data_IF_854070213745
#
_entry.id   IF_854070213745
#
_cell.length_a   1.000
_cell.length_b   1.000
_cell.length_c   1.000
_cell.angle_alpha   90.00
_cell.angle_beta   90.00
_cell.angle_gamma   90.00
#
_symmetry.space_group_name_H-M   'P 1'
#
loop_
_entity.id
_entity.type
_entity.pdbx_description
1 polymer ?
#
# COMPACT_ATOMS: atom_id res chain seq x y z
N UNK A 1 12.17 -15.56 38.07
CA UNK A 1 11.87 -14.34 37.43
C UNK A 1 12.67 -13.47 37.04
N UNK A 2 13.27 -13.09 35.83
CA UNK A 2 13.41 -12.26 35.19
C UNK A 2 13.45 -11.57 33.73
N UNK A 3 14.03 -10.35 33.65
CA UNK A 3 13.18 -9.54 32.85
C UNK A 3 14.30 -9.59 31.69
N UNK A 4 13.63 -10.11 30.39
CA UNK A 4 14.56 -9.71 29.10
C UNK A 4 13.76 -8.36 28.35
N UNK A 5 15.10 -7.91 27.97
CA UNK A 5 15.04 -6.78 27.46
C UNK A 5 15.91 -6.89 25.83
N UNK A 6 15.56 -6.67 25.01
CA UNK A 6 16.32 -6.19 23.58
C UNK A 6 16.54 -4.73 23.26
N UNK A 7 17.70 -4.41 22.80
CA UNK A 7 17.33 -2.72 22.87
C UNK A 7 17.90 -2.24 21.50
N UNK A 8 18.57 -3.22 20.59
CA UNK A 8 18.80 -3.00 19.26
C UNK A 8 19.33 -4.36 18.96
N UNK A 9 19.47 -4.20 17.25
CA UNK A 9 20.45 -5.28 16.32
C UNK A 9 18.66 -6.35 16.71
N UNK A 10 19.26 -7.94 16.34
CA UNK A 10 18.30 -9.07 16.06
C UNK A 10 18.51 -10.19 16.97
N UNK A 11 17.76 -10.49 17.86
CA UNK A 11 17.89 -11.77 18.73
C UNK A 11 17.23 -13.05 18.41
N UNK A 12 17.64 -13.86 18.38
CA UNK A 12 16.93 -15.21 17.89
C UNK A 12 16.72 -15.89 19.18
N UNK A 13 15.62 -16.27 19.34
CA UNK A 13 15.22 -17.36 20.70
C UNK A 13 15.35 -18.49 20.77
N UNK A 14 15.38 -19.70 20.46
CA UNK A 14 15.54 -20.58 19.44
C UNK A 14 15.38 -21.86 20.77
N UNK A 15 15.68 -21.59 22.49
CA UNK A 15 15.36 -21.81 23.67
C UNK A 15 13.80 -22.82 23.87
N UNK A 16 13.86 -23.60 24.67
CA UNK A 16 12.64 -23.92 25.47
C UNK A 16 12.55 -23.63 26.82
N UNK A 17 11.68 -22.18 26.69
CA UNK A 17 11.64 -21.14 27.99
C UNK A 17 10.14 -21.18 28.79
N UNK A 18 9.31 -22.92 28.60
CA UNK A 18 8.39 -22.80 29.36
C UNK A 18 8.16 -22.14 30.78
N UNK A 19 9.19 -22.47 31.70
CA UNK A 19 9.62 -21.96 32.49
C UNK A 19 9.80 -20.52 33.14
N UNK A 20 10.27 -19.59 31.90
CA UNK A 20 10.39 -18.34 32.17
C UNK A 20 8.97 -17.84 32.56
N UNK A 21 9.83 -16.97 33.69
CA UNK A 21 8.63 -15.70 33.90
C UNK A 21 9.38 -14.30 34.42
N UNK A 22 8.70 -13.33 34.15
CA UNK A 22 8.81 -12.01 34.37
C UNK A 22 8.32 -11.56 33.11
N UNK A 23 8.82 -10.26 32.34
CA UNK A 23 8.70 -9.55 30.92
C UNK A 23 9.70 -9.56 29.97
N UNK A 24 9.59 -9.77 28.85
CA UNK A 24 9.85 -9.80 27.87
C UNK A 24 9.43 -8.47 26.95
N UNK A 25 10.60 -7.65 26.79
CA UNK A 25 10.42 -5.93 26.04
C UNK A 25 11.27 -6.15 25.27
N UNK A 26 10.83 -5.73 24.10
CA UNK A 26 11.70 -5.63 22.51
C UNK A 26 11.68 -3.91 22.43
N UNK A 27 12.68 -3.51 22.32
CA UNK A 27 12.77 -1.84 22.55
C UNK A 27 12.58 -1.64 20.95
N UNK A 28 12.58 -0.59 20.57
CA UNK A 28 12.98 0.75 19.40
C UNK A 28 13.62 -0.36 18.99
N UNK A 29 13.17 -0.34 17.67
CA UNK A 29 14.32 -0.53 16.50
C UNK A 29 15.63 -1.92 16.43
N UNK A 30 15.31 -2.91 17.74
CA UNK A 30 15.15 -4.29 17.95
C UNK A 30 14.18 -5.57 17.07
N UNK A 31 15.05 -6.26 16.81
CA UNK A 31 14.15 -7.74 16.00
C UNK A 31 14.38 -8.78 17.24
N UNK A 32 13.02 -9.07 17.20
CA UNK A 32 13.29 -10.24 18.16
C UNK A 32 12.37 -11.38 17.30
N UNK A 33 13.54 -12.68 16.52
CA UNK A 33 12.87 -13.67 16.07
C UNK A 33 12.70 -14.92 17.03
N UNK A 34 11.44 -15.46 17.54
CA UNK A 34 10.76 -16.64 17.88
C UNK A 34 10.76 -17.96 17.36
N UNK A 35 11.81 -18.46 17.32
CA UNK A 35 12.05 -19.72 16.60
C UNK A 35 11.23 -21.23 17.54
N UNK A 36 10.62 -20.80 19.06
CA UNK A 36 10.37 -21.99 20.00
C UNK A 36 9.10 -21.92 20.23
N UNK A 37 7.89 -22.36 20.22
CA UNK A 37 6.74 -22.11 20.87
C UNK A 37 6.73 -21.98 22.22
N UNK A 38 7.84 -22.19 23.10
CA UNK A 38 7.64 -21.79 24.26
C UNK A 38 8.77 -20.93 24.57
N UNK A 39 9.73 -20.45 23.68
CA UNK A 39 10.64 -19.65 23.92
C UNK A 39 10.54 -18.32 24.63
N UNK A 40 9.24 -17.37 24.68
CA UNK A 40 8.55 -16.28 25.82
C UNK A 40 7.62 -17.24 27.10
N UNK A 41 7.91 -18.21 27.48
CA UNK A 41 7.35 -19.11 28.56
C UNK A 41 6.49 -18.52 29.06
N UNK A 42 6.16 -17.89 30.33
CA UNK A 42 4.93 -17.44 31.14
C UNK A 42 4.98 -16.06 31.10
N UNK A 43 5.88 -15.21 29.91
CA UNK A 43 6.22 -13.73 30.31
C UNK A 43 5.24 -13.31 29.88
N UNK A 44 5.21 -11.85 30.32
CA UNK A 44 4.37 -10.84 29.82
C UNK A 44 5.26 -9.92 28.77
N UNK A 45 4.65 -9.52 27.40
CA UNK A 45 5.31 -8.92 26.31
C UNK A 45 5.13 -7.91 26.27
N UNK A 46 5.96 -6.89 25.42
CA UNK A 46 5.87 -5.29 25.52
C UNK A 46 6.78 -5.32 24.36
N UNK A 47 5.76 -4.54 23.14
CA UNK A 47 6.99 -4.37 22.08
C UNK A 47 6.56 -2.73 21.94
N UNK A 48 7.93 -2.18 21.57
CA UNK A 48 7.82 -1.04 21.98
C UNK A 48 7.74 -0.48 20.47
N UNK A 49 7.84 1.18 19.73
CA UNK A 49 7.27 1.78 18.79
C UNK A 49 8.63 1.46 18.01
N UNK A 50 8.53 1.09 16.82
CA UNK A 50 9.52 0.55 15.81
C UNK A 50 10.39 -0.56 16.12
N UNK A 51 9.90 -1.63 17.26
CA UNK A 51 10.78 -2.58 17.36
C UNK A 51 9.25 -3.80 16.51
N UNK A 52 10.39 -5.13 16.44
CA UNK A 52 9.69 -5.81 15.93
C UNK A 52 9.92 -7.41 16.68
N UNK A 53 8.83 -8.09 16.05
CA UNK A 53 8.73 -9.57 17.09
C UNK A 53 8.15 -10.41 16.00
N UNK A 54 9.10 -11.26 15.41
CA UNK A 54 8.37 -12.27 13.92
C UNK A 54 8.29 -13.61 14.96
N UNK A 55 7.40 -14.13 15.09
CA UNK A 55 6.81 -15.60 15.07
C UNK A 55 7.32 -16.56 13.99
N UNK A 56 8.66 -17.36 14.40
CA UNK A 56 9.07 -18.00 13.12
C UNK A 56 8.72 -19.62 13.68
N UNK A 57 8.01 -19.98 14.17
CA UNK A 57 7.62 -21.00 14.55
C UNK A 57 6.88 -21.95 13.90
N UNK A 58 6.61 -23.46 13.82
CA UNK A 58 6.42 -24.43 13.12
C UNK A 58 4.74 -24.65 13.38
N UNK A 59 3.96 -23.96 14.66
CA UNK A 59 3.29 -24.63 15.47
C UNK A 59 2.48 -23.49 15.49
N UNK A 60 1.10 -23.57 16.21
CA UNK A 60 0.51 -22.44 16.14
C UNK A 60 1.22 -21.75 18.08
N UNK A 61 1.29 -20.53 17.99
CA UNK A 61 2.16 -19.82 18.86
C UNK A 61 1.02 -19.17 20.19
N UNK A 62 1.32 -19.44 20.97
CA UNK A 62 0.84 -18.98 22.97
C UNK A 62 1.36 -17.71 23.40
N UNK A 63 0.90 -16.60 23.58
CA UNK A 63 1.15 -15.67 24.36
C UNK A 63 0.28 -16.03 25.91
N UNK A 64 0.95 -16.38 26.75
CA UNK A 64 0.40 -16.81 27.90
C UNK A 64 -0.15 -15.97 28.82
N UNK A 65 0.57 -14.69 28.70
CA UNK A 65 0.10 -13.60 29.44
C UNK A 65 -0.21 -12.30 28.92
N UNK A 66 -0.13 -11.06 29.26
CA UNK A 66 -0.75 -9.73 28.65
C UNK A 66 0.41 -9.35 27.37
N UNK A 67 -0.19 -8.68 26.48
CA UNK A 67 0.61 -8.68 25.28
C UNK A 67 0.21 -7.18 24.63
N UNK A 68 1.57 -6.17 24.84
CA UNK A 68 1.26 -4.67 24.56
C UNK A 68 1.78 -4.60 23.27
N UNK A 69 1.67 -3.72 22.17
CA UNK A 69 2.09 -3.86 20.78
C UNK A 69 1.88 -2.54 20.18
N UNK A 70 3.20 -1.68 20.78
CA UNK A 70 3.25 -0.43 19.85
C UNK A 70 4.17 -0.46 18.12
N UNK A 71 4.76 -1.99 18.32
CA UNK A 71 5.97 -1.95 17.40
C UNK A 71 4.92 -2.73 15.98
N UNK A 72 5.56 -3.82 15.15
CA UNK A 72 5.31 -4.84 14.75
C UNK A 72 5.50 -6.33 14.84
N UNK A 73 4.36 -7.21 15.21
CA UNK A 73 4.34 -8.24 15.28
C UNK A 73 3.81 -9.32 13.70
N UNK A 74 5.14 -10.00 13.31
CA UNK A 74 4.49 -11.14 12.50
C UNK A 74 4.02 -12.55 12.73
N UNK A 75 2.92 -12.72 12.23
CA UNK A 75 2.11 -13.79 13.16
C UNK A 75 3.07 -15.29 13.22
N UNK A 76 3.36 -15.28 11.70
CA UNK A 76 4.22 -16.56 11.11
C UNK A 76 5.54 -15.79 9.60
N UNK A 77 6.02 -16.98 9.56
CA UNK A 77 6.86 -16.83 8.49
C UNK A 77 5.85 -17.18 7.08
N UNK A 78 6.76 -17.09 5.77
CA UNK A 78 6.07 -16.89 4.44
C UNK A 78 6.18 -18.53 4.39
N UNK A 79 6.47 -19.56 4.98
CA UNK A 79 6.52 -20.78 4.83
C UNK A 79 5.91 -22.09 5.29
N UNK A 80 5.38 -21.37 6.54
CA UNK A 80 4.71 -22.43 7.80
C UNK A 80 3.30 -20.83 8.55
N UNK A 81 2.70 -20.07 7.22
CA UNK A 81 1.19 -19.38 7.62
C UNK A 81 0.44 -19.96 7.91
N UNK A 82 -1.27 -19.88 8.07
CA UNK A 82 -1.86 -20.55 8.99
C UNK A 82 -2.10 -21.07 10.63
N UNK A 83 -1.49 -20.22 11.00
CA UNK A 83 -1.25 -20.64 12.28
C UNK A 83 -2.03 -19.77 13.47
N UNK A 84 -2.91 -20.65 14.57
CA UNK A 84 -3.14 -19.51 15.45
C UNK A 84 -2.42 -19.03 16.57
N UNK A 85 -2.63 -17.92 16.67
CA UNK A 85 -1.88 -16.89 17.40
C UNK A 85 -2.95 -16.14 19.17
N UNK A 86 -2.42 -17.38 19.86
CA UNK A 86 -3.26 -16.93 20.78
C UNK A 86 -2.73 -15.94 22.24
N UNK A 87 -3.18 -14.96 22.30
CA UNK A 87 -3.04 -14.53 23.74
C UNK A 87 -4.06 -14.83 24.71
N UNK A 88 -3.53 -15.07 26.01
CA UNK A 88 -4.40 -15.78 26.80
C UNK A 88 -4.53 -14.47 27.94
N UNK A 89 -3.64 -13.16 27.69
CA UNK A 89 -4.11 -12.20 28.75
C UNK A 89 -5.13 -10.81 28.27
N UNK A 90 -4.60 -9.87 28.60
CA UNK A 90 -5.28 -9.01 27.16
C UNK A 90 -4.21 -8.21 26.32
N UNK A 91 -4.53 -8.01 25.71
CA UNK A 91 -4.26 -7.18 23.99
C UNK A 91 -4.26 -6.05 24.18
N UNK A 92 -3.50 -4.71 24.39
CA UNK A 92 -3.20 -3.42 23.82
C UNK A 92 -2.30 -2.78 23.34
N UNK A 93 -2.93 -1.76 22.28
CA UNK A 93 -2.12 -1.67 21.29
C UNK A 93 -1.95 0.12 21.25
N UNK A 94 -1.31 0.33 20.89
CA UNK A 94 -0.93 1.60 20.56
C UNK A 94 -0.27 2.57 19.28
N UNK A 95 -1.76 2.05 18.28
CA UNK A 95 -0.71 1.53 17.01
C UNK A 95 0.24 0.42 16.10
N UNK A 96 0.57 -0.05 16.78
CA UNK A 96 0.91 -1.51 16.67
C UNK A 96 0.48 -1.54 15.35
N UNK A 97 1.02 -3.00 14.70
CA UNK A 97 1.05 -3.46 13.81
C UNK A 97 0.99 -5.10 13.64
N UNK A 98 0.06 -5.95 13.29
CA UNK A 98 -0.10 -7.15 12.97
C UNK A 98 -0.06 -7.59 11.60
N UNK A 99 0.64 -8.88 11.23
CA UNK A 99 1.01 -9.03 10.16
C UNK A 99 0.79 -10.42 9.66
N UNK A 100 -0.62 -10.93 9.14
CA UNK A 100 -0.66 -12.11 9.04
C UNK A 100 -0.21 -12.40 7.61
N UNK A 101 -0.08 -14.29 7.62
CA UNK A 101 0.02 -14.61 6.38
C UNK A 101 -0.66 -15.41 5.84
N UNK A 102 -1.03 -15.60 4.72
CA UNK A 102 -2.12 -16.76 4.03
C UNK A 102 -2.11 -16.45 2.85
N UNK A 103 -3.03 -18.10 2.15
CA UNK A 103 -3.36 -18.00 0.59
C UNK A 103 -5.08 -17.68 0.30
N UNK A 104 -5.06 -16.33 -0.15
CA UNK A 104 -6.46 -15.98 -0.06
C UNK A 104 -6.72 -16.32 -0.99
N UNK A 105 -8.40 -16.61 -0.72
CA UNK A 105 -8.75 -17.68 -1.93
C UNK A 105 -10.20 -16.65 -1.07
N UNK A 106 -11.19 -18.50 -0.91
CA UNK A 106 -12.62 -18.14 -0.43
C UNK A 106 -12.66 -18.23 1.24
N UNK A 107 -14.21 -18.16 1.85
CA UNK A 107 -13.97 -18.46 3.50
C UNK A 107 -13.51 -19.84 4.19
N UNK A 108 -12.70 -20.74 3.43
CA UNK A 108 -12.14 -21.22 3.72
C UNK A 108 -10.33 -21.23 3.54
N UNK A 109 -9.70 -19.86 3.35
CA UNK A 109 -8.91 -19.79 3.38
C UNK A 109 -8.23 -20.07 4.62
N UNK A 110 -6.60 -20.94 3.77
CA UNK A 110 -5.44 -21.03 5.03
C UNK A 110 -4.54 -19.51 5.27
N UNK A 111 -4.88 -18.99 6.35
CA UNK A 111 -4.61 -17.61 6.78
C UNK A 111 -4.59 -18.01 8.41
N UNK A 112 -3.22 -16.56 8.49
CA UNK A 112 -3.13 -17.14 10.37
C UNK A 112 -3.83 -16.30 10.85
N UNK A 113 -4.30 -16.90 12.51
CA UNK A 113 -5.39 -16.19 13.01
C UNK A 113 -5.28 -15.65 14.37
N UNK A 114 -5.66 -14.69 14.66
CA UNK A 114 -5.26 -13.79 16.14
C UNK A 114 -6.77 -14.46 17.41
N UNK A 115 -6.62 -14.76 18.02
CA UNK A 115 -7.51 -15.08 19.21
C UNK A 115 -7.17 -14.70 20.69
N UNK A 116 -7.61 -13.76 21.12
CA UNK A 116 -7.30 -12.75 22.28
C UNK A 116 -8.45 -13.18 23.25
N UNK A 117 -8.12 -14.02 24.49
CA UNK A 117 -8.96 -14.90 25.26
C UNK A 117 -8.80 -13.44 26.44
N UNK A 118 -8.64 -12.23 26.59
CA UNK A 118 -8.61 -11.33 27.24
C UNK A 118 -9.10 -10.06 26.63
N UNK A 119 -9.23 -8.82 27.61
CA UNK A 119 -9.88 -7.70 27.18
C UNK A 119 -8.89 -7.41 26.05
N UNK A 120 -9.83 -6.30 24.98
CA UNK A 120 -8.70 -5.82 23.70
C UNK A 120 -8.82 -4.18 24.28
N UNK A 121 -7.80 -3.63 23.70
CA UNK A 121 -7.85 -1.98 23.92
C UNK A 121 -6.46 -1.30 23.34
N UNK A 122 -7.25 -0.09 22.87
CA UNK A 122 -6.33 0.92 21.54
C UNK A 122 -6.73 0.89 20.24
N UNK A 123 -5.76 0.90 19.53
CA UNK A 123 -5.86 1.14 18.33
C UNK A 123 -4.53 0.11 17.48
N UNK A 124 -4.62 -0.92 16.95
CA UNK A 124 -3.54 -2.03 15.59
C UNK A 124 -4.21 -1.71 14.55
N UNK A 125 -3.05 -1.95 13.17
CA UNK A 125 -2.92 -1.86 12.19
C UNK A 125 -2.87 -3.01 11.93
N UNK A 126 -3.75 -4.00 10.93
CA UNK A 126 -3.57 -5.22 10.44
C UNK A 126 -3.42 -5.07 8.81
N UNK A 127 -2.13 -5.94 8.34
CA UNK A 127 -1.46 -6.09 7.15
C UNK A 127 -1.69 -7.85 6.92
N UNK A 128 -2.30 -8.20 5.76
CA UNK A 128 -2.04 -9.22 5.15
C UNK A 128 -1.38 -9.47 3.77
N UNK A 129 -0.32 -10.56 4.19
CA UNK A 129 0.31 -11.01 2.52
C UNK A 129 -0.43 -11.85 2.28
N UNK A 130 -0.30 -11.78 0.71
CA UNK A 130 -1.11 -12.84 0.35
C UNK A 130 -0.02 -13.98 -0.33
N UNK A 131 -0.07 -14.96 0.02
CA UNK A 131 1.73 -16.14 0.12
C UNK A 131 0.35 -17.18 -0.96
N UNK A 132 0.24 -17.12 -2.13
CA UNK A 132 0.13 -18.05 -3.68
C UNK A 132 -1.31 -18.41 -3.40
N UNK A 133 -2.10 -17.46 -3.08
CA UNK A 133 -3.44 -16.93 -2.67
C UNK A 133 -3.97 -16.81 -4.48
N UNK A 134 -5.24 -17.25 -4.61
CA UNK A 134 -5.37 -16.97 -6.36
C UNK A 134 -6.76 -16.25 -6.12
N UNK A 135 -6.44 -15.59 -5.17
CA UNK A 135 -8.35 -14.94 -5.04
C UNK A 135 -9.55 -15.60 -5.23
N UNK A 136 -10.67 -15.13 -4.34
CA UNK A 136 -12.36 -15.66 -4.70
C UNK A 136 -13.02 -14.93 -3.87
N UNK A 137 -14.27 -15.04 -4.22
CA UNK A 137 -15.38 -14.42 -3.47
C UNK A 137 -15.98 -14.90 -2.41
N UNK A 138 -15.78 -14.13 -1.21
CA UNK A 138 -15.88 -14.86 0.02
C UNK A 138 -17.41 -14.32 0.27
N UNK A 139 -18.30 -15.09 0.98
CA UNK A 139 -19.70 -14.95 1.28
C UNK A 139 -20.06 -14.44 3.15
N UNK A 140 -19.46 -15.13 3.56
CA UNK A 140 -19.57 -14.87 5.64
C UNK A 140 -17.99 -14.23 5.21
N UNK A 141 -17.10 -13.81 4.60
CA UNK A 141 -15.75 -13.35 5.24
C UNK A 141 -14.90 -14.44 5.42
N UNK A 142 -13.09 -14.06 5.68
CA UNK A 142 -12.17 -15.15 6.06
C UNK A 142 -12.18 -14.40 7.81
N UNK A 143 -12.47 -15.23 9.22
CA UNK A 143 -12.29 -14.74 10.20
C UNK A 143 -10.82 -15.18 10.35
N UNK A 144 -10.69 -13.63 11.05
CA UNK A 144 -8.61 -13.47 11.45
C UNK A 144 -8.77 -13.10 12.09
N UNK A 145 -9.06 -12.68 13.23
CA UNK A 145 -9.09 -12.24 14.57
C UNK A 145 -10.90 -12.40 15.51
N UNK A 146 -10.12 -12.90 16.49
CA UNK A 146 -11.15 -12.94 17.27
C UNK A 146 -10.89 -12.70 18.98
N UNK A 147 -11.95 -12.04 19.42
CA UNK A 147 -11.98 -11.59 20.89
C UNK A 147 -12.99 -12.11 21.94
N UNK A 148 -12.60 -12.59 23.08
CA UNK A 148 -13.61 -13.85 24.12
C UNK A 148 -13.82 -12.64 25.18
N UNK A 149 -12.89 -11.63 25.21
CA UNK A 149 -13.08 -10.32 26.62
C UNK A 149 -13.73 -9.29 25.72
N UNK A 150 -13.74 -8.05 26.31
CA UNK A 150 -14.04 -6.91 26.19
C UNK A 150 -13.26 -5.95 25.10
N UNK A 151 -14.44 -5.51 23.71
CA UNK A 151 -13.76 -4.36 22.85
C UNK A 151 -14.06 -3.15 23.19
N UNK A 152 -12.54 -2.56 23.25
CA UNK A 152 -12.19 -0.90 23.69
C UNK A 152 -11.30 -0.37 22.40
N UNK A 153 -10.89 -1.25 21.61
CA UNK A 153 -10.90 -0.79 20.79
C UNK A 153 -10.80 -1.13 19.26
N UNK A 154 -9.90 -0.79 18.47
CA UNK A 154 -10.17 -0.92 16.79
C UNK A 154 -8.93 -1.60 16.24
N UNK A 155 -9.25 -2.32 15.01
CA UNK A 155 -8.71 -3.04 13.88
C UNK A 155 -8.66 -1.79 12.65
N UNK A 156 -7.74 -1.29 11.98
CA UNK A 156 -7.69 -0.67 10.89
C UNK A 156 -6.47 -1.28 9.86
N UNK A 157 -7.30 -1.86 8.23
CA UNK A 157 -6.44 -2.03 7.85
C UNK A 157 -5.48 -1.36 7.26
N UNK A 158 -4.19 -1.81 6.97
CA UNK A 158 -2.92 -1.36 6.72
C UNK A 158 -2.58 -1.90 5.37
N UNK A 159 -2.61 -0.97 4.28
CA UNK A 159 -2.44 -1.22 2.74
C UNK A 159 -3.17 -2.15 2.07
N UNK A 160 -3.45 -2.29 1.07
CA UNK A 160 -3.82 -3.00 -0.03
C UNK A 160 -4.29 -4.52 0.21
N UNK A 161 -5.25 -5.05 0.38
CA UNK A 161 -5.17 -6.50 0.39
C UNK A 161 -5.90 -6.76 -0.94
N UNK A 162 -4.90 -7.72 -1.61
CA UNK A 162 -5.57 -8.40 -2.96
C UNK A 162 -4.38 -9.87 -3.40
N UNK A 163 -5.72 -10.50 -3.84
CA UNK A 163 -5.57 -11.60 -4.54
C UNK A 163 -6.11 -12.25 -5.75
N UNK A 164 -5.34 -12.40 -6.68
CA UNK A 164 -6.24 -12.29 -8.10
C UNK A 164 -6.80 -11.22 -8.50
N UNK A 165 -8.10 -11.20 -9.07
CA UNK A 165 -9.01 -10.19 -9.22
C UNK A 165 -9.73 -9.99 -7.73
N UNK A 166 -9.36 -10.03 -7.01
CA UNK A 166 -10.08 -9.53 -5.71
C UNK A 166 -9.64 -8.76 -5.04
N UNK A 167 -10.27 -7.88 -4.45
CA UNK A 167 -9.81 -7.11 -3.79
C UNK A 167 -10.39 -7.49 -2.09
N UNK A 168 -9.47 -7.72 -1.06
CA UNK A 168 -10.00 -7.78 0.09
C UNK A 168 -10.06 -6.59 1.36
N UNK A 169 -11.12 -6.30 2.69
CA UNK A 169 -11.50 -5.51 3.07
C UNK A 169 -11.57 -6.09 4.03
N UNK A 170 -10.63 -5.38 5.39
CA UNK A 170 -10.92 -5.77 6.86
C UNK A 170 -12.77 -5.43 7.33
N UNK A 171 -13.17 -6.35 7.53
CA UNK A 171 -14.55 -5.65 7.90
C UNK A 171 -14.93 -6.56 9.92
N UNK A 172 -15.57 -5.91 10.11
CA UNK A 172 -15.38 -6.02 11.87
C UNK A 172 -17.09 -6.76 11.82
N UNK A 173 -16.97 -7.99 12.26
CA UNK A 173 -18.92 -8.44 12.25
C UNK A 173 -19.45 -7.47 13.33
N UNK A 174 -20.93 -8.26 13.16
CA UNK A 174 -22.11 -7.49 13.70
C UNK A 174 -22.58 -8.46 14.59
N UNK A 175 -23.90 -8.03 15.41
CA UNK A 175 -24.40 -9.00 16.11
C UNK A 175 -23.97 -10.00 17.13
N UNK A 176 -23.90 -10.81 16.90
CA UNK A 176 -22.93 -11.67 17.74
C UNK A 176 -21.59 -12.16 17.72
N UNK A 177 -21.51 -11.59 16.67
CA UNK A 177 -19.73 -12.02 15.90
C UNK A 177 -18.95 -10.15 15.90
N UNK A 178 -20.24 -9.52 16.66
CA UNK A 178 -19.54 -8.18 16.76
C UNK A 178 -18.03 -8.06 17.20
N UNK A 179 -17.13 -9.15 18.12
CA UNK A 179 -16.27 -9.68 18.34
C UNK A 179 -14.74 -10.30 17.74
N UNK A 180 -15.40 -10.15 16.18
CA UNK A 180 -14.67 -10.71 15.29
C UNK A 180 -14.31 -10.10 14.32
N UNK A 181 -13.46 -10.07 13.40
CA UNK A 181 -12.78 -9.39 11.81
C UNK A 181 -12.57 -10.48 11.02
N UNK A 182 -13.21 -10.10 9.87
CA UNK A 182 -12.78 -10.73 8.52
C UNK A 182 -12.55 -10.08 7.85
N UNK A 183 -11.76 -10.70 6.59
CA UNK A 183 -11.56 -10.30 5.07
C UNK A 183 -12.47 -10.56 4.13
N UNK A 184 -13.48 -9.38 4.01
CA UNK A 184 -14.42 -9.50 2.76
C UNK A 184 -14.00 -9.06 1.49
N UNK A 185 -14.35 -9.92 0.39
CA UNK A 185 -13.33 -9.81 -0.71
C UNK A 185 -14.59 -9.27 -1.92
N UNK A 186 -14.56 -7.72 -2.91
CA UNK A 186 -14.96 -7.95 -3.69
C UNK A 186 -14.14 -8.07 -5.43
N UNK A 187 -14.59 -8.12 -6.25
CA UNK A 187 -14.44 -8.55 -7.58
C UNK A 187 -14.04 -7.33 -8.17
N UNK A 188 -12.63 -6.79 -8.66
CA UNK A 188 -12.37 -5.78 -9.42
C UNK A 188 -13.08 -5.68 -10.26
N UNK A 189 -13.19 -4.61 -10.97
CA UNK A 189 -13.79 -4.23 -12.02
C UNK A 189 -13.31 -4.33 -13.25
N UNK A 190 -13.98 -5.25 -14.13
CA UNK A 190 -12.79 -5.44 -15.65
C UNK A 190 -12.92 -3.77 -16.05
N UNK A 191 -11.71 -3.75 -16.41
CA UNK A 191 -11.41 -2.24 -17.44
C UNK A 191 -12.57 -2.38 -18.56
N UNK A 192 -13.06 -1.30 -18.76
CA UNK A 192 -14.57 -1.32 -20.10
C UNK A 192 -13.61 -1.57 -21.19
N UNK A 193 -14.08 -1.60 -22.57
CA UNK A 193 -13.55 -1.73 -23.82
C UNK A 193 -13.13 -0.45 -23.54
N UNK A 194 -11.79 -0.36 -24.50
CA UNK A 194 -11.19 1.53 -24.98
C UNK A 194 -12.20 1.96 -25.88
N UNK A 195 -12.82 2.94 -25.78
CA UNK A 195 -13.59 3.71 -26.83
C UNK A 195 -13.65 3.55 -28.07
N UNK A 196 -14.42 2.81 -28.81
CA UNK A 196 -14.23 2.53 -30.33
C UNK A 196 -14.21 4.15 -31.02
N UNK A 197 -13.00 4.05 -31.57
CA UNK A 197 -12.75 5.07 -32.43
C UNK A 197 -14.14 5.90 -33.03
N UNK A 198 -15.14 6.93 -33.18
CA UNK A 198 -15.50 6.97 -33.91
C UNK A 198 -15.55 7.44 -35.38
N UNK A 199 -16.23 6.76 -36.32
CA UNK A 199 -15.99 6.99 -37.68
C UNK A 199 -15.81 8.57 -37.93
N UNK A 200 -14.91 8.91 -38.96
CA UNK A 200 -14.66 9.93 -39.37
C UNK A 200 -15.54 10.50 -40.29
N UNK A 201 -16.58 11.46 -39.79
CA UNK A 201 -17.93 11.60 -40.59
C UNK A 201 -17.55 11.67 -42.20
N UNK A 202 -18.16 10.93 -42.86
CA UNK A 202 -18.38 10.75 -44.08
C UNK A 202 -18.47 12.17 -44.97
N UNK A 203 -17.23 12.77 -45.65
CA UNK A 203 -17.85 14.21 -46.30
C UNK A 203 -18.84 13.98 -46.83
N UNK A 204 -20.26 14.76 -46.41
CA UNK A 204 -21.26 14.56 -47.66
C UNK A 204 -20.84 15.29 -48.84
N UNK A 205 -21.51 15.02 -49.87
CA UNK A 205 -21.16 15.60 -51.41
C UNK A 205 -22.05 16.79 -51.31
N UNK A 206 -20.99 18.17 -51.67
CA UNK A 206 -21.70 19.36 -51.50
C UNK A 206 -22.82 19.01 -52.50
N UNK A 207 -23.75 19.76 -52.02
CA UNK A 207 -25.05 20.21 -53.08
C UNK A 207 -24.94 21.34 -53.41
N UNK A 208 -25.05 21.24 -54.44
CA UNK A 208 -25.21 22.63 -55.70
C UNK A 208 -26.03 23.64 -54.95
N UNK A 209 -25.51 24.85 -55.30
CA UNK A 209 -26.15 26.04 -54.66
C UNK A 209 -28.31 26.58 -55.18
N UNK A 210 -29.27 26.08 -54.48
CA UNK A 210 -30.20 26.62 -54.94
C UNK A 210 -30.40 28.15 -53.67
N UNK A 211 -31.54 29.09 -54.08
CA UNK A 211 -31.58 30.28 -53.01
C UNK A 211 -32.17 30.27 -52.46
N UNK A 212 -31.87 30.80 -51.41
CA UNK A 212 -31.70 30.96 -49.58
C UNK A 212 -33.99 31.36 -49.72
N UNK A 213 -33.97 30.83 -48.10
CA UNK A 213 -34.66 31.43 -47.18
C UNK A 213 -34.23 31.20 -45.61
N UNK A 214 -34.06 31.49 -45.11
CA UNK A 214 -34.00 32.31 -43.30
C UNK A 214 -34.18 31.25 -42.48
N UNK A 215 -33.32 30.32 -41.55
CA UNK A 215 -33.26 30.58 -40.50
C UNK A 215 -32.16 30.91 -39.23
N UNK A 216 -32.71 31.34 -38.02
CA UNK A 216 -33.41 30.67 -37.09
C UNK A 216 -31.74 30.66 -35.97
N UNK A 217 -31.77 31.34 -34.96
CA UNK A 217 -31.08 31.13 -33.83
C UNK A 217 -30.68 29.58 -33.36
N UNK A 218 -29.68 29.51 -32.98
CA UNK A 218 -29.05 28.06 -32.32
C UNK A 218 -27.74 28.39 -31.45
N UNK A 219 -27.76 28.24 -30.33
CA UNK A 219 -26.80 28.52 -28.88
C UNK A 219 -25.83 27.45 -29.22
N UNK A 220 -24.90 28.15 -28.72
CA UNK A 220 -22.98 27.29 -29.39
C UNK A 220 -23.28 26.70 -28.69
N UNK A 221 -22.24 25.31 -28.70
CA UNK A 221 -21.14 24.60 -27.85
C UNK A 221 -19.81 24.88 -28.01
N UNK A 222 -18.72 25.04 -27.11
CA UNK A 222 -17.66 25.51 -27.10
C UNK A 222 -16.53 25.32 -27.53
N UNK A 223 -16.37 24.12 -28.68
CA UNK A 223 -15.30 23.49 -29.27
C UNK A 223 -14.29 24.68 -30.16
N UNK A 224 -15.22 25.68 -30.85
CA UNK A 224 -14.75 26.94 -31.37
C UNK A 224 -13.44 27.05 -30.66
N UNK A 225 -13.20 27.13 -29.26
CA UNK A 225 -12.35 27.53 -28.36
C UNK A 225 -10.91 27.05 -28.10
N UNK A 226 -11.06 25.63 -28.59
CA UNK A 226 -9.68 24.75 -28.52
C UNK A 226 -8.86 25.10 -29.54
N UNK A 227 -9.57 24.87 -30.61
CA UNK A 227 -9.12 24.79 -32.27
C UNK A 227 -8.05 26.42 -32.26
N UNK A 228 -8.40 27.41 -32.09
CA UNK A 228 -7.27 28.97 -32.09
C UNK A 228 -6.32 28.84 -31.17
N UNK A 229 -6.57 27.97 -30.30
CA UNK A 229 -5.52 28.13 -29.38
C UNK A 229 -4.33 27.14 -29.39
N UNK A 230 -4.65 26.35 -30.30
CA UNK A 230 -3.80 24.78 -30.79
C UNK A 230 -3.42 25.32 -32.07
N UNK A 231 -3.46 26.27 -33.03
CA UNK A 231 -3.39 27.08 -34.30
C UNK A 231 -2.06 27.56 -33.18
N UNK A 232 -2.37 28.39 -32.67
CA UNK A 232 -1.39 29.51 -31.73
C UNK A 232 0.15 29.17 -31.50
N UNK A 233 -0.15 28.06 -30.09
CA UNK A 233 1.12 27.22 -29.91
C UNK A 233 1.77 26.74 -30.80
N UNK A 234 1.09 26.17 -32.16
CA UNK A 234 2.04 25.44 -33.39
C UNK A 234 2.36 26.51 -33.71
N UNK A 235 2.41 27.45 -34.22
CA UNK A 235 2.91 28.49 -35.08
C UNK A 235 4.03 29.13 -34.11
N UNK A 236 3.70 29.38 -32.82
CA UNK A 236 5.16 29.83 -32.31
C UNK A 236 6.36 29.10 -31.70
N UNK A 237 5.84 27.39 -31.83
CA UNK A 237 6.91 26.61 -31.51
C UNK A 237 8.15 26.63 -31.99
N UNK A 238 8.40 27.08 -33.06
CA UNK A 238 10.32 27.09 -33.34
C UNK A 238 10.66 28.92 -33.88
N UNK A 239 9.51 29.84 -32.87
CA UNK A 239 10.39 30.99 -33.44
C UNK A 239 11.10 31.13 -32.21
N UNK A 240 13.01 30.54 -32.43
CA UNK A 240 13.54 31.56 -31.24
C UNK A 240 13.65 32.88 -31.77
N UNK A 241 13.87 33.95 -30.45
CA UNK A 241 14.22 35.05 -31.14
C UNK A 241 15.79 35.22 -31.21
N UNK A 242 16.09 36.33 -31.54
CA UNK A 242 17.97 36.71 -31.62
C UNK A 242 18.43 36.62 -30.33
N UNK A 243 17.95 36.82 -29.11
CA UNK A 243 18.11 36.48 -27.57
C UNK A 243 18.42 35.49 -27.01
N UNK A 244 17.31 34.71 -27.61
CA UNK A 244 17.55 32.79 -26.98
C UNK A 244 19.36 32.44 -27.92
N UNK A 245 19.04 32.81 -28.99
CA UNK A 245 20.11 32.32 -29.95
C UNK A 245 21.68 33.03 -29.85
N UNK A 246 21.47 34.01 -28.50
CA UNK A 246 23.01 35.00 -28.67
C UNK A 246 23.34 34.26 -27.14
N UNK A 247 24.26 33.16 -27.13
CA UNK A 247 25.18 32.67 -26.46
C UNK A 247 26.51 33.84 -26.24
N UNK A 248 26.71 34.50 -26.02
CA UNK A 248 27.69 35.46 -26.13
C UNK A 248 29.21 34.86 -24.82
N UNK A 249 30.15 34.39 -25.43
CA UNK A 249 30.78 33.79 -24.27
C UNK A 249 31.85 34.94 -24.32
N UNK A 250 31.97 35.78 -23.40
CA UNK A 250 32.87 36.72 -23.11
C UNK A 250 34.63 35.78 -22.55
N UNK A 251 35.65 35.79 -23.40
CA UNK A 251 36.95 35.93 -23.27
C UNK A 251 37.65 37.20 -23.36
N UNK A 252 38.73 37.23 -21.95
CA UNK A 252 39.80 38.02 -21.49
C UNK A 252 40.94 37.93 -22.89
N UNK A 253 41.25 39.14 -23.86
CA UNK A 253 42.53 39.17 -24.32
C UNK A 253 43.27 39.63 -24.01
N UNK A 254 44.67 38.95 -23.47
CA UNK A 254 45.87 38.78 -22.59
C UNK A 254 47.00 40.28 -23.25
N UNK A 255 46.98 40.30 -24.86
CA UNK A 255 47.77 41.13 -25.17
C UNK A 255 46.62 42.37 -25.79
N UNK A 256 46.03 42.44 -25.72
CA UNK A 256 44.76 44.15 -25.88
C UNK A 256 44.18 44.39 -24.56
N UNK A 257 44.16 43.87 -23.50
CA UNK A 257 43.76 44.04 -21.74
C UNK A 257 42.40 44.01 -22.15
N UNK A 258 41.79 43.76 -22.80
CA UNK A 258 40.58 44.27 -22.83
C UNK A 258 39.09 42.75 -23.44
N UNK A 259 38.33 42.49 -23.12
CA UNK A 259 37.07 41.47 -22.93
C UNK A 259 36.38 41.42 -24.51
N UNK A 260 36.38 40.47 -25.37
CA UNK A 260 36.06 40.58 -26.79
C UNK A 260 35.16 39.54 -26.65
N UNK A 261 34.25 39.31 -27.71
CA UNK A 261 32.92 38.51 -28.00
C UNK A 261 33.29 38.17 -29.56
N UNK A 262 32.96 36.30 -29.39
CA UNK A 262 32.84 35.82 -30.43
C UNK A 262 31.38 34.83 -30.73
N UNK A 263 31.08 34.58 -31.71
CA UNK A 263 29.81 34.17 -32.00
C UNK A 263 29.91 33.45 -33.25
N UNK A 264 29.92 32.13 -33.15
CA UNK A 264 29.54 31.35 -34.69
C UNK A 264 28.53 30.09 -34.65
N UNK A 265 28.14 30.18 -36.03
CA UNK A 265 26.50 29.24 -36.06
C UNK A 265 27.14 28.58 -37.66
N UNK A 266 26.45 27.44 -37.01
CA UNK A 266 26.36 26.32 -38.31
C UNK A 266 25.34 25.74 -38.60
N UNK A 267 24.97 25.70 -39.67
CA UNK A 267 23.53 24.21 -40.09
C UNK A 267 24.19 23.28 -41.13
N UNK A 268 23.84 22.19 -40.22
CA UNK A 268 23.94 20.71 -40.99
C UNK A 268 22.65 20.50 -41.90
N UNK A 269 22.00 20.34 -43.03
CA UNK A 269 21.00 19.83 -43.63
C UNK A 269 21.57 18.37 -43.77
N UNK A 270 21.01 16.98 -43.56
CA UNK A 270 20.91 16.22 -44.24
C UNK A 270 19.22 16.03 -44.89
N UNK A 271 19.95 14.90 -46.11
CA UNK A 271 18.70 14.46 -46.76
C UNK A 271 18.72 13.68 -47.99
N UNK A 272 17.92 12.39 -47.71
CA UNK A 272 18.22 11.29 -48.08
C UNK A 272 19.50 10.11 -47.58
#
# INVERSE_FOLDING_TARGET
MGDLTFINGTTNLTGDNKKMSGKVNVGAGSILNVLNDNALGDSSVTIASSGQLALLTANDFKFNNNLVNDGTITLSDQNTYGKLVTVSGNYTSNNGALVFNGALADDNTVIDKLLIKGNYDGTTNVAVNNIGGIGAETLNGIDIISIDGNVNGSFKQAGRIVAGAYDYSLVRGEGANENHWYLTSQKQPTPGPDPVPTPEPTPTPTPEPTPVPKPSFNILRPEAGSYVANNYFSNTMFLNDFQDRSGEVKYFDPISGTYKFSSLWMRQEGGA
#
